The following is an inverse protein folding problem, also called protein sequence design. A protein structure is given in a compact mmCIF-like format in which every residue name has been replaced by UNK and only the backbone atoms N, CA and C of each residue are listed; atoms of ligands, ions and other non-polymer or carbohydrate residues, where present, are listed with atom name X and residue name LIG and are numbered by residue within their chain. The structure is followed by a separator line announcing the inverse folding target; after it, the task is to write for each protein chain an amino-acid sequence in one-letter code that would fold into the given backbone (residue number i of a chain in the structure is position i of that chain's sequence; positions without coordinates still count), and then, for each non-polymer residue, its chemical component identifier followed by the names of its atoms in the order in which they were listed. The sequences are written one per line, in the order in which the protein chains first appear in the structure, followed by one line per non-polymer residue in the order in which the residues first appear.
data_IF_322158775123
#
_entry.id   IF_322158775123
#
_cell.length_a   1.000
_cell.length_b   1.000
_cell.length_c   1.000
_cell.angle_alpha   90.00
_cell.angle_beta   90.00
_cell.angle_gamma   90.00
#
_symmetry.space_group_name_H-M   'P 1'
#
loop_
_entity.id
_entity.type
_entity.pdbx_description
1 polymer ?
#
# COMPACT_ATOMS: atom_id res chain seq x y z
N UNK A 1 -25.93 -15.23 -36.93
CA UNK A 1 -25.52 -17.07 -36.50
C UNK A 1 -24.33 -17.07 -36.82
N UNK A 2 -23.23 -16.89 -36.49
CA UNK A 2 -22.90 -16.75 -34.68
C UNK A 2 -21.29 -15.76 -34.56
N UNK A 3 -20.88 -15.55 -33.95
CA UNK A 3 -20.93 -15.32 -32.14
C UNK A 3 -20.51 -13.85 -31.92
N UNK A 4 -21.01 -13.37 -31.55
CA UNK A 4 -20.52 -12.25 -30.40
C UNK A 4 -19.93 -12.32 -29.16
N UNK A 5 -18.82 -13.11 -29.08
CA UNK A 5 -18.15 -13.55 -27.72
C UNK A 5 -17.51 -12.40 -27.58
N UNK A 6 -18.08 -11.37 -27.11
CA UNK A 6 -17.95 -10.16 -26.08
C UNK A 6 -17.28 -10.75 -24.85
N UNK A 7 -15.78 -10.82 -24.56
CA UNK A 7 -15.38 -11.33 -23.26
C UNK A 7 -16.35 -10.42 -22.05
N UNK A 8 -16.83 -11.01 -21.21
CA UNK A 8 -17.61 -10.08 -20.07
C UNK A 8 -16.67 -10.09 -19.21
N UNK A 9 -15.89 -8.75 -19.28
CA UNK A 9 -14.92 -8.31 -18.36
C UNK A 9 -15.48 -7.63 -17.27
N UNK A 10 -16.90 -7.63 -16.64
CA UNK A 10 -17.13 -7.55 -15.43
C UNK A 10 -16.58 -7.74 -13.82
N UNK A 11 -15.75 -9.08 -14.20
CA UNK A 11 -14.97 -9.23 -13.17
C UNK A 11 -13.50 -8.00 -12.83
N UNK A 12 -13.75 -7.51 -11.73
CA UNK A 12 -12.52 -6.29 -11.24
C UNK A 12 -11.47 -7.25 -11.20
N UNK A 13 -10.07 -6.84 -11.90
CA UNK A 13 -8.66 -7.75 -11.64
C UNK A 13 -8.80 -7.55 -10.39
N UNK A 14 -7.77 -8.61 -9.68
CA UNK A 14 -7.43 -8.73 -8.23
C UNK A 14 -6.47 -7.80 -7.63
N UNK A 15 -5.85 -6.65 -8.85
CA UNK A 15 -5.06 -6.05 -8.40
C UNK A 15 -5.77 -5.24 -7.95
N UNK A 16 -7.06 -4.40 -8.81
CA UNK A 16 -7.86 -3.26 -8.95
C UNK A 16 -8.65 -3.61 -7.30
N UNK A 17 -9.18 -4.60 -7.02
CA UNK A 17 -10.02 -4.86 -5.73
C UNK A 17 -8.87 -4.33 -4.58
N UNK A 18 -7.56 -5.00 -4.82
CA UNK A 18 -6.37 -4.58 -3.63
C UNK A 18 -6.45 -3.22 -3.67
N UNK A 19 -6.11 -2.53 -4.54
CA UNK A 19 -5.96 -1.15 -4.81
C UNK A 19 -7.53 -0.37 -4.12
N UNK A 20 -8.52 -0.64 -4.58
CA UNK A 20 -9.56 -0.02 -3.86
C UNK A 20 -9.69 -0.74 -2.48
N UNK A 21 -9.07 -1.43 -1.69
CA UNK A 21 -9.30 -2.12 -0.37
C UNK A 21 -8.39 -1.11 0.47
N UNK A 22 -6.80 -0.78 -0.45
CA UNK A 22 -6.14 0.29 0.55
C UNK A 22 -6.20 1.46 0.51
N UNK A 23 -7.09 2.35 -0.49
CA UNK A 23 -7.39 3.23 -0.70
C UNK A 23 -8.57 3.24 0.67
N UNK A 24 -9.41 2.44 0.76
CA UNK A 24 -10.46 2.47 1.71
C UNK A 24 -9.81 2.13 3.30
N UNK A 25 -8.81 1.16 3.45
CA UNK A 25 -8.34 1.30 4.54
C UNK A 25 -7.38 2.46 4.77
N UNK A 26 -6.82 3.68 4.19
CA UNK A 26 -6.14 4.52 4.23
C UNK A 26 -6.56 5.55 4.65
N UNK A 27 -8.38 5.82 3.87
CA UNK A 27 -9.12 6.44 4.19
C UNK A 27 -9.82 5.98 6.09
N UNK A 28 -10.09 5.17 5.91
CA UNK A 28 -10.75 4.81 7.21
C UNK A 28 -9.65 5.04 8.58
N UNK A 29 -8.08 4.20 8.13
CA UNK A 29 -7.02 5.24 9.22
C UNK A 29 -6.81 6.64 9.89
N UNK A 30 -7.09 7.52 8.45
CA UNK A 30 -7.06 9.00 8.39
C UNK A 30 -8.06 9.25 9.70
N UNK A 31 -9.56 9.00 9.46
CA UNK A 31 -10.84 9.31 10.09
C UNK A 31 -10.48 8.76 11.29
N UNK A 32 -10.25 7.69 11.82
CA UNK A 32 -10.05 7.55 13.16
C UNK A 32 -8.34 8.14 13.67
N UNK A 33 -7.36 8.34 13.42
CA UNK A 33 -6.57 9.39 13.54
C UNK A 33 -6.89 11.03 13.48
N UNK A 34 -8.09 11.21 13.08
CA UNK A 34 -8.78 12.43 13.32
C UNK A 34 -9.92 12.80 13.94
N UNK A 35 -10.61 11.40 14.49
CA UNK A 35 -11.35 11.46 15.80
C UNK A 35 -10.81 10.96 17.27
N UNK A 36 -9.89 10.49 16.95
CA UNK A 36 -8.36 10.54 18.21
C UNK A 36 -8.01 11.98 18.83
N UNK A 37 -7.24 12.22 17.49
CA UNK A 37 -7.03 13.83 17.74
C UNK A 37 -7.80 15.18 18.50
N UNK A 38 -9.25 14.83 17.98
CA UNK A 38 -10.38 15.76 18.35
C UNK A 38 -10.84 15.01 19.96
N UNK A 39 -10.73 13.76 20.10
CA UNK A 39 -10.99 13.08 21.66
C UNK A 39 -9.70 13.44 22.91
N UNK A 40 -8.82 13.31 22.42
CA UNK A 40 -7.47 13.80 23.09
C UNK A 40 -7.33 15.55 23.22
N UNK A 41 -7.97 16.55 22.47
CA UNK A 41 -8.31 17.94 22.37
C UNK A 41 -9.11 18.04 23.43
N UNK A 42 -10.48 17.41 23.53
CA UNK A 42 -11.54 17.96 24.30
C UNK A 42 -10.99 17.41 25.41
N UNK A 43 -10.57 16.58 25.64
CA UNK A 43 -9.57 15.78 27.00
C UNK A 43 -8.91 16.38 27.73
N UNK A 44 -8.09 16.84 27.13
CA UNK A 44 -6.74 18.23 27.42
C UNK A 44 -7.78 19.38 28.30
N UNK A 45 -8.58 19.64 27.40
CA UNK A 45 -8.94 21.29 27.32
C UNK A 45 -10.13 21.20 28.74
N UNK A 46 -11.01 20.03 28.80
CA UNK A 46 -12.17 19.64 30.18
C UNK A 46 -10.77 19.73 31.38
N UNK A 47 -9.61 19.00 31.57
CA UNK A 47 -8.59 19.19 32.40
C UNK A 47 -8.07 20.60 32.84
N UNK A 48 -8.51 21.54 32.08
CA UNK A 48 -8.16 23.23 32.23
C UNK A 48 -9.26 23.85 32.79
N UNK A 49 -9.35 24.19 33.95
CA UNK A 49 -10.57 24.69 35.00
C UNK A 49 -10.65 26.41 34.62
N UNK A 50 -9.39 26.94 33.87
CA UNK A 50 -9.67 28.36 33.47
C UNK A 50 -10.29 29.21 32.29
N UNK A 51 -9.84 28.53 31.22
CA UNK A 51 -10.55 29.81 30.02
C UNK A 51 -12.02 29.94 30.45
N UNK A 52 -12.41 31.05 29.74
CA UNK A 52 -13.29 31.63 29.49
C UNK A 52 -13.97 30.52 27.93
N UNK A 53 -15.21 30.20 28.03
CA UNK A 53 -15.58 29.23 27.13
C UNK A 53 -14.75 29.25 25.75
N UNK A 54 -14.91 31.13 25.16
CA UNK A 54 -14.29 31.13 24.20
C UNK A 54 -13.21 31.00 23.70
N UNK A 55 -12.30 31.05 24.86
CA UNK A 55 -10.60 31.12 24.55
C UNK A 55 -10.54 29.42 24.51
N UNK A 56 -11.61 28.59 25.19
CA UNK A 56 -11.46 26.97 25.55
C UNK A 56 -11.74 26.72 23.73
N UNK A 57 -12.56 27.18 22.83
CA UNK A 57 -12.61 26.59 21.96
C UNK A 57 -11.55 26.54 20.58
N UNK A 58 -11.20 27.80 20.73
CA UNK A 58 -9.92 27.97 20.20
C UNK A 58 -8.78 27.43 20.20
N UNK A 59 -8.09 27.32 21.53
CA UNK A 59 -7.20 26.28 21.99
C UNK A 59 -7.39 25.38 21.29
N UNK A 60 -8.46 24.28 21.55
CA UNK A 60 -8.76 22.81 20.53
C UNK A 60 -8.78 23.05 19.23
N UNK A 61 -8.89 23.99 18.67
CA UNK A 61 -9.36 24.20 17.50
C UNK A 61 -7.78 24.68 16.74
N UNK A 62 -6.70 25.09 17.45
CA UNK A 62 -4.93 25.14 17.40
C UNK A 62 -4.44 23.92 17.78
N UNK A 63 -4.48 23.17 18.53
CA UNK A 63 -4.36 21.68 19.13
C UNK A 63 -4.74 20.74 18.34
N UNK A 64 -5.43 20.49 17.66
CA UNK A 64 -6.76 19.73 16.95
C UNK A 64 -5.95 19.92 15.33
N UNK A 65 -5.40 21.37 14.59
CA UNK A 65 -4.93 21.59 13.55
C UNK A 65 -3.12 20.82 13.50
N UNK A 66 -2.92 21.59 14.87
CA UNK A 66 -1.36 21.63 15.20
C UNK A 66 -1.02 19.46 15.18
N UNK A 67 -2.10 19.01 15.86
CA UNK A 67 -1.87 17.63 15.76
C UNK A 67 -1.87 17.13 14.61
N UNK A 68 -2.93 17.22 13.77
CA UNK A 68 -3.07 16.88 12.34
C UNK A 68 -2.03 16.97 11.67
N UNK A 69 -1.38 18.31 11.38
CA UNK A 69 0.03 18.72 10.53
C UNK A 69 0.64 18.13 10.98
N UNK A 70 1.07 17.19 12.33
CA UNK A 70 2.10 16.28 12.68
C UNK A 70 2.20 14.92 12.51
N UNK A 71 0.71 14.56 12.67
CA UNK A 71 0.11 13.18 12.35
C UNK A 71 0.51 13.09 10.33
N UNK A 72 0.05 14.03 9.49
CA UNK A 72 0.45 14.25 8.42
C UNK A 72 1.85 13.79 8.06
N UNK A 73 2.82 14.93 8.45
CA UNK A 73 4.37 14.97 8.59
C UNK A 73 4.88 13.73 8.72
N UNK A 74 4.58 12.63 9.94
CA UNK A 74 4.86 11.38 10.60
C UNK A 74 4.31 10.50 9.03
N UNK A 75 3.52 10.21 8.74
CA UNK A 75 2.85 9.40 7.59
C UNK A 75 3.40 9.53 6.33
N UNK A 76 3.75 10.90 5.59
CA UNK A 76 4.19 11.00 5.09
C UNK A 76 5.91 10.82 5.14
N UNK A 77 6.60 11.01 5.60
CA UNK A 77 8.21 10.86 6.40
C UNK A 77 8.08 9.19 5.89
N UNK A 78 7.09 8.26 6.53
CA UNK A 78 7.02 7.01 6.98
C UNK A 78 6.88 6.81 5.65
N UNK A 79 5.74 7.25 4.40
CA UNK A 79 5.67 6.58 2.72
C UNK A 79 6.73 7.07 2.28
N UNK A 80 7.43 7.47 2.49
CA UNK A 80 8.32 7.95 1.39
C UNK A 80 9.57 7.02 2.16
N UNK A 81 9.95 6.99 2.94
CA UNK A 81 10.99 6.41 3.26
C UNK A 81 10.77 4.35 3.08
N UNK A 82 9.16 4.10 3.54
CA UNK A 82 8.97 2.86 3.39
C UNK A 82 9.09 2.45 1.83
N UNK A 83 8.95 3.39 0.66
CA UNK A 83 8.95 3.49 -1.04
C UNK A 83 10.20 3.77 -1.36
N UNK A 84 11.15 4.18 -0.80
CA UNK A 84 12.67 4.33 -1.01
C UNK A 84 13.48 2.70 -0.50
N UNK A 85 12.89 2.53 0.65
CA UNK A 85 13.27 1.08 1.31
C UNK A 85 12.81 -0.07 0.09
N UNK A 86 11.55 0.25 -0.38
CA UNK A 86 10.76 -0.94 -1.22
C UNK A 86 11.72 -0.81 -2.50
N UNK A 87 11.82 -0.26 -3.01
CA UNK A 87 12.98 0.40 -4.44
C UNK A 87 14.13 -0.57 -4.23
N UNK A 88 14.85 -0.47 -3.15
CA UNK A 88 16.24 -0.70 -3.32
C UNK A 88 16.09 -2.25 -3.02
N UNK A 89 15.05 -2.78 -2.15
CA UNK A 89 14.84 -4.50 -2.00
C UNK A 89 14.52 -5.21 -3.53
N UNK A 90 13.69 -4.01 -4.13
CA UNK A 90 12.96 -4.27 -5.25
C UNK A 90 14.06 -4.78 -6.44
N UNK A 91 14.79 -3.77 -6.85
CA UNK A 91 16.21 -3.98 -7.72
C UNK A 91 16.85 -5.41 -7.41
N UNK A 92 16.75 -5.71 -6.03
CA UNK A 92 18.20 -6.96 -5.45
C UNK A 92 17.00 -7.97 -6.13
N UNK A 93 15.73 -8.26 -5.71
CA UNK A 93 14.45 -9.24 -6.13
C UNK A 93 14.43 -9.50 -7.44
N UNK A 94 14.32 -8.61 -8.52
CA UNK A 94 14.36 -8.38 -10.20
C UNK A 94 16.03 -9.51 -10.39
N UNK A 95 17.24 -9.35 -9.98
CA UNK A 95 18.20 -9.82 -10.52
C UNK A 95 18.33 -11.37 -9.81
N UNK A 96 17.33 -11.57 -8.83
CA UNK A 96 17.94 -12.52 -8.46
C UNK A 96 16.59 -13.59 -9.03
N UNK A 97 15.54 -12.88 -9.39
CA UNK A 97 14.27 -13.48 -10.12
C UNK A 97 14.81 -13.80 -11.42
N UNK A 98 15.23 -12.37 -12.46
CA UNK A 98 16.30 -12.81 -13.27
C UNK A 98 17.08 -13.93 -14.02
N UNK A 99 18.08 -14.14 -12.96
CA UNK A 99 18.81 -15.41 -12.62
C UNK A 99 18.08 -16.65 -12.63
N UNK A 100 16.77 -16.90 -11.43
CA UNK A 100 16.18 -18.68 -11.48
C UNK A 100 15.51 -18.30 -12.72
N UNK A 101 14.60 -17.39 -12.87
CA UNK A 101 14.20 -17.77 -14.47
C UNK A 101 14.88 -18.35 -15.70
N UNK A 102 16.81 -17.64 -15.82
CA UNK A 102 17.09 -17.70 -16.33
C UNK A 102 17.96 -19.08 -16.54
N UNK A 103 18.23 -19.92 -14.99
CA UNK A 103 18.47 -21.29 -14.86
C UNK A 103 17.60 -21.92 -15.13
N UNK A 104 16.08 -21.90 -14.44
CA UNK A 104 14.65 -22.58 -15.10
C UNK A 104 14.77 -22.73 -16.04
N UNK A 105 14.56 -21.63 -17.20
CA UNK A 105 14.59 -21.84 -19.01
C UNK A 105 16.12 -23.09 -19.23
N UNK A 106 17.15 -22.58 -18.83
CA UNK A 106 18.11 -23.63 -19.06
C UNK A 106 18.33 -25.04 -18.90
N UNK A 107 17.62 -25.04 -17.96
CA UNK A 107 17.46 -26.58 -17.53
C UNK A 107 16.26 -26.77 -17.83
N UNK A 108 14.92 -26.31 -18.51
CA UNK A 108 13.92 -26.31 -19.70
C UNK A 108 14.88 -27.28 -20.99
N UNK A 109 15.52 -26.11 -21.34
CA UNK A 109 15.94 -26.12 -22.75
C UNK A 109 16.95 -27.60 -22.45
N UNK A 110 17.80 -27.81 -21.53
CA UNK A 110 18.46 -28.74 -21.91
C UNK A 110 17.73 -30.02 -21.67
N UNK A 111 16.71 -30.30 -21.29
CA UNK A 111 15.77 -31.58 -20.76
C UNK A 111 15.05 -31.87 -22.72
N UNK A 112 14.60 -30.34 -23.27
CA UNK A 112 14.19 -30.87 -24.76
C UNK A 112 15.19 -31.31 -25.38
N UNK A 113 16.41 -30.89 -25.39
CA UNK A 113 17.29 -30.90 -26.16
C UNK A 113 17.86 -32.68 -26.39
N UNK A 114 17.67 -33.54 -24.63
CA UNK A 114 18.04 -34.47 -24.23
C UNK A 114 17.30 -35.36 -24.13
N UNK A 115 15.92 -34.80 -24.76
CA UNK A 115 15.09 -36.00 -25.15
C UNK A 115 14.80 -36.15 -26.81
N UNK A 116 15.25 -34.79 -27.59
CA UNK A 116 15.02 -34.60 -29.04
C UNK A 116 16.55 -35.87 -29.20
N UNK A 117 17.44 -35.40 -28.54
CA UNK A 117 18.48 -36.61 -28.59
C UNK A 117 18.10 -37.60 -28.85
N UNK A 118 17.71 -38.43 -27.39
CA UNK A 118 16.77 -39.90 -27.58
C UNK A 118 16.13 -40.07 -28.14
N UNK A 119 15.50 -39.21 -28.60
CA UNK A 119 14.60 -39.83 -29.90
C UNK A 119 14.98 -39.84 -30.94
N UNK A 120 16.24 -39.01 -32.02
CA UNK A 120 16.49 -39.60 -32.52
C UNK A 120 17.50 -40.05 -32.55
N UNK A 121 17.86 -40.94 -31.37
CA UNK A 121 19.17 -42.28 -31.43
C UNK A 121 18.63 -43.60 -30.87
N UNK A 122 17.08 -43.23 -31.01
CA UNK A 122 16.02 -44.78 -30.62
C UNK A 122 15.61 -44.95 -32.29
#
# INVERSE_FOLDING_TARGET
MTDRSTPDSRTPDSRTVRAGIADIEGYLLWQAETDRARADAEAFVDALDWPTTAQRQELVRLLALRQLDLSQRAVTRIAGRALQLRREYQQRYDCLKRRVLAAALAVLAALVLLNVLVLAAC
#
